data_IF_724216895945
#
_entry.id   IF_724216895945
#
_cell.length_a   1.000
_cell.length_b   1.000
_cell.length_c   1.000
_cell.angle_alpha   90.00
_cell.angle_beta   90.00
_cell.angle_gamma   90.00
#
_symmetry.space_group_name_H-M   'P 1'
#
loop_
_entity.id
_entity.type
_entity.pdbx_description
1 polymer ?
#
# COMPACT_ATOMS: atom_id res chain seq x y z
N UNK A 1 3.55 23.98 42.74
CA UNK A 1 2.81 24.84 41.32
C UNK A 1 3.54 23.77 40.65
N UNK A 2 2.28 23.15 39.44
CA UNK A 2 2.81 22.44 38.20
C UNK A 2 3.62 22.90 37.43
N UNK A 3 4.79 22.23 37.07
CA UNK A 3 5.69 23.09 35.61
C UNK A 3 4.59 22.86 34.67
N UNK A 4 4.66 23.85 33.55
CA UNK A 4 3.93 23.96 32.57
C UNK A 4 4.07 23.52 31.44
N UNK A 5 5.90 22.34 31.69
CA UNK A 5 5.90 21.11 30.60
C UNK A 5 5.76 20.04 30.15
N UNK A 6 5.25 19.89 31.68
CA UNK A 6 4.77 18.18 31.54
C UNK A 6 3.51 18.01 31.03
N UNK A 7 2.29 19.14 30.47
CA UNK A 7 1.05 19.34 30.43
C UNK A 7 1.14 19.30 28.48
N UNK A 8 2.11 19.98 28.22
CA UNK A 8 2.33 19.97 27.03
C UNK A 8 2.98 18.62 26.42
N UNK A 9 4.14 18.15 26.88
CA UNK A 9 4.33 16.53 26.18
C UNK A 9 3.73 15.42 26.13
N UNK A 10 2.51 15.72 27.10
CA UNK A 10 1.41 14.72 27.11
C UNK A 10 0.56 15.09 26.30
N UNK A 11 0.24 16.12 25.91
CA UNK A 11 -0.91 16.51 24.75
C UNK A 11 -0.18 16.55 23.66
N UNK A 12 0.91 16.47 23.33
CA UNK A 12 1.53 16.23 21.76
C UNK A 12 1.70 14.60 21.80
N UNK A 13 2.19 13.55 22.75
CA UNK A 13 2.33 12.04 22.65
C UNK A 13 0.40 12.08 22.36
N UNK A 14 -0.47 12.22 23.16
CA UNK A 14 -1.91 12.26 22.66
C UNK A 14 -2.07 12.58 21.04
N UNK A 15 -1.59 13.49 20.65
CA UNK A 15 -2.33 13.97 19.27
C UNK A 15 -1.15 13.11 18.55
N UNK A 16 -0.14 12.47 18.47
CA UNK A 16 0.17 11.94 17.58
C UNK A 16 0.28 10.01 17.56
N UNK A 17 -0.14 9.85 18.80
CA UNK A 17 -0.94 8.73 18.75
C UNK A 17 -2.77 8.63 18.08
N UNK A 18 -3.15 9.70 18.05
CA UNK A 18 -4.10 9.98 17.07
C UNK A 18 -3.75 9.95 15.87
N UNK A 19 -2.79 10.41 15.62
CA UNK A 19 -2.28 10.38 13.85
C UNK A 19 -1.81 8.76 13.53
N UNK A 20 -1.32 8.26 14.07
CA UNK A 20 -0.64 6.86 14.01
C UNK A 20 -2.17 6.03 14.02
N UNK A 21 -2.82 5.88 14.61
CA UNK A 21 -4.62 5.51 14.68
C UNK A 21 -4.87 5.80 14.04
N UNK A 22 -4.89 6.83 13.37
CA UNK A 22 -5.65 7.07 11.63
C UNK A 22 -4.91 6.12 10.88
N UNK A 23 -3.64 6.27 10.55
CA UNK A 23 -2.74 5.53 9.51
C UNK A 23 -2.96 3.55 9.82
N UNK A 24 -3.41 3.80 10.87
CA UNK A 24 -3.56 2.27 11.62
C UNK A 24 -4.67 1.34 10.87
N UNK A 25 -6.15 3.09 10.88
CA UNK A 25 -7.48 2.18 10.24
C UNK A 25 -7.17 2.37 8.99
N UNK A 26 -6.56 3.64 8.49
CA UNK A 26 -6.72 3.86 6.40
C UNK A 26 -5.94 2.35 6.37
N UNK A 27 -4.85 1.94 6.89
CA UNK A 27 -4.10 0.71 6.56
C UNK A 27 -5.22 -0.63 6.57
N UNK A 28 -5.53 -0.61 7.80
CA UNK A 28 -6.67 -2.01 7.55
C UNK A 28 -7.58 -1.54 6.87
N UNK A 29 -8.47 -0.59 6.66
CA UNK A 29 -9.08 -0.41 5.16
C UNK A 29 -8.51 -0.73 4.12
N UNK A 30 -7.12 -0.32 3.41
CA UNK A 30 -6.54 -0.63 2.48
C UNK A 30 -6.17 -2.36 1.75
N UNK A 31 -5.97 -2.79 3.22
CA UNK A 31 -5.63 -4.14 3.14
C UNK A 31 -7.22 -4.63 3.16
N UNK A 32 -7.86 -4.68 4.16
CA UNK A 32 -9.08 -5.90 3.34
C UNK A 32 -9.80 -5.58 1.91
N UNK A 33 -9.33 -3.86 1.49
CA UNK A 33 -10.16 -3.37 0.09
C UNK A 33 -9.39 -4.59 -0.74
N UNK A 34 -7.94 -4.89 -0.68
CA UNK A 34 -7.00 -5.88 -1.67
C UNK A 34 -7.46 -7.04 -1.56
N UNK A 35 -7.41 -7.40 -0.44
CA UNK A 35 -8.19 -8.79 -0.02
C UNK A 35 -9.77 -9.21 -0.38
N UNK A 36 -10.57 -8.35 -0.41
CA UNK A 36 -11.66 -8.43 -0.93
C UNK A 36 -11.65 -8.08 -2.90
N UNK A 37 -10.90 -7.12 -3.41
CA UNK A 37 -10.84 -6.96 -4.94
C UNK A 37 -10.28 -8.31 -5.21
N UNK A 38 -9.46 -9.34 -4.87
CA UNK A 38 -9.02 -10.69 -5.27
C UNK A 38 -10.01 -11.47 -4.37
N UNK A 39 -10.74 -11.11 -4.12
CA UNK A 39 -11.70 -12.53 -3.74
C UNK A 39 -12.55 -12.17 -4.71
N UNK A 40 -13.12 -10.88 -4.65
CA UNK A 40 -13.95 -10.85 -6.00
C UNK A 40 -14.01 -11.25 -7.16
N UNK A 41 -12.56 -10.91 -7.60
CA UNK A 41 -11.89 -11.48 -8.87
C UNK A 41 -11.82 -12.85 -9.20
N UNK A 42 -11.55 -13.80 -8.19
CA UNK A 42 -11.87 -15.36 -8.71
C UNK A 42 -13.08 -15.24 -8.31
N UNK A 43 -13.81 -14.81 -7.67
CA UNK A 43 -15.32 -15.56 -7.28
C UNK A 43 -15.98 -14.75 -8.61
N UNK A 44 -15.60 -14.11 -8.78
CA UNK A 44 -16.55 -13.33 -10.30
C UNK A 44 -17.87 -12.23 -9.87
N UNK A 45 -17.39 -11.67 -8.76
CA UNK A 45 -18.65 -11.23 -7.73
C UNK A 45 -18.25 -9.95 -8.09
N UNK A 46 -19.32 -9.71 -9.14
CA UNK A 46 -19.25 -8.12 -9.69
C UNK A 46 -20.04 -6.94 -8.45
N UNK A 47 -20.92 -7.17 -7.90
CA UNK A 47 -21.35 -6.47 -6.64
C UNK A 47 -20.62 -6.33 -5.15
N UNK A 48 -20.29 -7.48 -4.95
CA UNK A 48 -19.09 -6.83 -4.71
C UNK A 48 -17.70 -6.16 -4.84
N UNK A 49 -17.32 -6.66 -5.73
CA UNK A 49 -16.52 -5.70 -6.43
C UNK A 49 -16.80 -4.20 -6.88
N UNK A 50 -18.58 -3.44 -6.94
CA UNK A 50 -18.71 -2.44 -6.87
C UNK A 50 -18.84 -2.09 -5.52
N UNK A 51 -19.02 -2.17 -4.44
CA UNK A 51 -19.06 -2.37 -2.83
C UNK A 51 -17.83 -1.73 -2.52
N UNK A 52 -16.53 -2.35 -3.19
CA UNK A 52 -15.03 -1.80 -3.29
C UNK A 52 -14.68 -0.07 -3.31
N UNK A 53 -15.29 -0.24 -4.73
CA UNK A 53 -15.30 1.08 -5.83
C UNK A 53 -15.93 2.33 -4.74
N UNK A 54 -17.11 1.76 -4.42
CA UNK A 54 -18.11 2.80 -3.15
C UNK A 54 -17.12 3.19 -1.99
N UNK A 55 -16.79 2.44 -1.30
CA UNK A 55 -16.14 2.70 0.08
C UNK A 55 -14.67 2.78 -0.09
N UNK A 56 -14.47 3.61 -0.84
CA UNK A 56 -13.03 3.99 -1.43
C UNK A 56 -12.88 5.33 -0.59
N UNK A 57 -13.94 6.20 -1.10
CA UNK A 57 -14.42 7.50 -0.34
C UNK A 57 -13.86 7.64 1.03
N UNK A 58 -13.94 6.40 1.82
CA UNK A 58 -13.45 6.19 2.97
C UNK A 58 -12.26 6.49 3.51
N UNK A 59 -11.25 5.90 2.41
CA UNK A 59 -9.80 6.18 2.83
C UNK A 59 -9.53 7.60 2.46
N UNK A 60 -9.86 8.37 1.21
CA UNK A 60 -9.99 9.89 0.86
C UNK A 60 -9.98 10.58 2.17
N UNK A 61 -11.75 10.31 2.70
CA UNK A 61 -11.77 11.05 3.85
C UNK A 61 -11.00 11.07 5.19
N UNK A 62 -10.46 10.16 5.44
CA UNK A 62 -9.31 9.53 6.22
C UNK A 62 -7.91 10.44 6.28
N UNK A 63 -7.77 10.16 5.05
CA UNK A 63 -6.41 11.19 4.37
C UNK A 63 -6.49 12.79 4.22
N UNK A 64 -7.82 13.25 4.33
CA UNK A 64 -7.75 14.45 4.94
C UNK A 64 -7.88 15.02 5.96
N UNK A 65 -8.42 13.89 7.41
CA UNK A 65 -8.21 13.39 8.42
C UNK A 65 -7.04 14.09 8.99
N UNK A 66 -6.53 13.42 8.45
CA UNK A 66 -4.61 13.27 9.23
C UNK A 66 -4.22 14.10 8.51
N UNK A 67 -4.46 14.77 7.40
CA UNK A 67 -3.67 15.98 7.07
C UNK A 67 -3.61 17.55 7.78
N UNK A 68 -5.05 17.45 8.23
CA UNK A 68 -5.75 18.36 8.78
C UNK A 68 -5.32 18.23 9.98
N UNK A 69 -5.48 17.04 11.00
CA UNK A 69 -4.37 17.20 12.12
C UNK A 69 -3.07 17.14 12.33
N UNK A 70 -2.23 16.58 11.18
CA UNK A 70 -0.83 16.79 11.07
C UNK A 70 -0.31 18.31 11.20
N UNK A 71 -1.16 19.40 10.47
CA UNK A 71 -1.45 20.28 10.15
C UNK A 71 -1.47 21.35 11.52
N UNK A 72 -2.54 20.53 12.23
CA UNK A 72 -3.06 21.24 13.43
C UNK A 72 -2.13 21.26 14.44
N UNK A 73 -1.58 20.03 14.58
CA UNK A 73 -0.29 19.66 15.64
C UNK A 73 1.09 20.07 15.72
N UNK A 74 1.36 20.58 14.36
CA UNK A 74 2.88 21.59 13.79
C UNK A 74 2.66 23.04 14.20
N UNK A 75 1.08 23.47 14.08
CA UNK A 75 0.97 24.78 14.42
C UNK A 75 0.62 25.29 15.45
N UNK A 76 0.03 24.25 16.73
CA UNK A 76 -0.08 24.20 18.28
C UNK A 76 1.17 23.90 19.10
N UNK A 77 1.86 23.17 18.34
CA UNK A 77 2.81 22.26 19.22
C UNK A 77 4.30 23.06 19.16
N UNK A 78 4.07 23.33 17.48
CA UNK A 78 5.58 23.35 17.39
C UNK A 78 6.69 22.34 17.43
N UNK A 79 6.48 21.02 16.53
CA UNK A 79 7.12 19.88 17.23
C UNK A 79 8.96 20.23 16.96
N UNK A 80 9.62 19.83 17.38
CA UNK A 80 11.00 19.78 16.83
C UNK A 80 11.78 18.43 16.42
N UNK A 81 12.66 18.09 15.38
CA UNK A 81 13.81 17.44 15.25
C UNK A 81 12.98 15.87 15.00
N UNK A 82 13.04 15.01 15.64
CA UNK A 82 12.46 13.35 15.72
C UNK A 82 10.88 13.75 15.86
N UNK A 83 10.24 14.69 16.49
CA UNK A 83 8.80 14.76 16.04
C UNK A 83 8.28 15.33 15.25
N UNK A 84 9.12 16.38 14.57
CA UNK A 84 8.55 17.06 13.56
C UNK A 84 8.64 16.04 11.78
N UNK A 85 9.94 14.82 12.31
CA UNK A 85 9.49 13.97 11.40
C UNK A 85 8.18 12.55 11.59
N UNK A 86 7.74 12.94 12.86
CA UNK A 86 7.00 11.52 13.09
C UNK A 86 5.46 12.79 12.21
N UNK A 87 5.70 13.33 12.65
CA UNK A 87 4.29 14.09 11.93
C UNK A 87 4.51 14.22 10.64
N UNK A 88 5.34 14.65 9.77
CA UNK A 88 5.31 15.08 8.33
C UNK A 88 5.57 13.38 7.83
N UNK A 89 6.12 12.43 8.47
CA UNK A 89 6.36 11.09 8.15
C UNK A 89 4.22 10.53 7.96
N UNK A 90 4.09 10.69 9.05
CA UNK A 90 2.33 10.31 8.78
C UNK A 90 1.34 11.02 8.04
N UNK A 91 2.01 11.96 7.26
CA UNK A 91 1.27 12.72 6.38
C UNK A 91 1.21 12.63 5.02
N UNK A 92 2.51 12.14 5.07
CA UNK A 92 3.33 11.17 3.83
C UNK A 92 2.64 10.05 3.21
N UNK A 93 2.81 9.54 4.13
CA UNK A 93 2.29 7.72 4.63
C UNK A 93 0.66 7.86 4.38
N UNK A 94 -0.19 8.57 4.94
CA UNK A 94 -1.44 8.43 4.51
C UNK A 94 -1.66 8.88 2.93
N UNK A 95 -1.15 9.83 2.67
CA UNK A 95 -1.53 9.99 0.95
C UNK A 95 -0.76 8.39 0.35
N UNK A 96 -0.13 7.52 0.72
CA UNK A 96 0.37 6.78 0.20
C UNK A 96 -0.56 5.39 0.52
N UNK A 97 -1.03 5.21 1.31
CA UNK A 97 -2.23 4.35 1.74
C UNK A 97 -3.44 5.00 1.48
N UNK A 98 -3.96 6.10 0.71
CA UNK A 98 -4.61 6.24 -0.03
C UNK A 98 -4.71 5.66 -1.35
N UNK A 99 -3.40 5.81 -1.86
CA UNK A 99 -3.07 5.34 -3.12
C UNK A 99 -2.74 3.87 -3.53
N UNK A 100 -2.57 3.05 -2.43
CA UNK A 100 -3.07 1.71 -2.26
C UNK A 100 -4.23 1.43 -2.39
N UNK A 101 -5.17 2.14 -1.77
CA UNK A 101 -6.42 2.21 -1.95
C UNK A 101 -7.13 2.02 -3.32
N UNK A 102 -6.67 3.15 -4.03
CA UNK A 102 -7.31 3.18 -5.44
C UNK A 102 -6.13 2.00 -6.08
N UNK A 103 -5.20 1.65 -5.57
CA UNK A 103 -5.10 0.15 -6.31
C UNK A 103 -6.41 -1.09 -6.42
N UNK A 104 -6.37 -1.13 -5.37
CA UNK A 104 -8.04 -1.90 -4.45
C UNK A 104 -8.80 -1.24 -5.76
N UNK A 105 -9.34 -1.00 -5.60
CA UNK A 105 -10.08 -0.15 -6.43
C UNK A 105 -10.41 -0.33 -8.01
N UNK A 106 -9.12 0.09 -8.70
CA UNK A 106 -8.69 -0.43 -9.96
C UNK A 106 -8.51 -1.92 -10.21
N UNK A 107 -8.39 -2.47 -9.45
CA UNK A 107 -8.35 -3.80 -9.33
C UNK A 107 -9.96 -4.21 -9.87
N UNK A 108 -10.73 -3.81 -8.56
CA UNK A 108 -12.26 -4.18 -8.48
C UNK A 108 -13.09 -3.96 -9.86
N UNK A 109 -12.86 -3.12 -10.29
CA UNK A 109 -13.25 -2.19 -11.97
C UNK A 109 -13.08 -3.42 -12.82
N UNK A 110 -12.33 -3.71 -12.82
CA UNK A 110 -12.04 -5.29 -13.81
C UNK A 110 -12.54 -6.36 -13.50
N UNK A 111 -13.01 -6.53 -12.74
CA UNK A 111 -13.86 -7.64 -12.38
C UNK A 111 -15.38 -7.81 -12.80
N UNK A 112 -15.91 -6.93 -13.67
CA UNK A 112 -17.03 -7.08 -14.11
C UNK A 112 -16.31 -7.09 -16.04
N UNK A 113 -15.00 -6.53 -16.57
CA UNK A 113 -14.51 -6.78 -17.42
C UNK A 113 -14.09 -8.54 -17.72
N UNK A 114 -14.27 -9.63 -17.16
CA UNK A 114 -13.76 -10.67 -16.90
C UNK A 114 -14.79 -11.67 -15.95
N UNK A 115 -16.34 -10.98 -15.81
CA UNK A 115 -17.30 -11.94 -15.81
C UNK A 115 -17.48 -13.41 -16.72
N UNK A 116 -17.38 -12.67 -17.72
CA UNK A 116 -18.09 -14.19 -19.03
C UNK A 116 -16.39 -14.42 -19.62
N UNK A 117 -15.50 -14.55 -18.91
CA UNK A 117 -14.11 -14.98 -18.98
C UNK A 117 -14.09 -16.26 -18.61
N UNK A 118 -13.47 -17.08 -19.87
CA UNK A 118 -13.30 -18.48 -19.85
C UNK A 118 -12.43 -18.71 -18.64
N UNK A 119 -12.07 -19.94 -18.42
CA UNK A 119 -10.69 -20.53 -17.21
C UNK A 119 -9.70 -19.65 -17.68
N UNK A 120 -8.65 -18.48 -16.98
CA UNK A 120 -7.68 -17.82 -17.19
C UNK A 120 -6.78 -19.11 -16.33
N UNK A 121 -6.18 -20.04 -16.79
CA UNK A 121 -4.81 -20.57 -15.30
C UNK A 121 -3.94 -19.49 -14.93
N UNK A 122 -3.46 -18.25 -15.52
CA UNK A 122 -2.49 -17.15 -14.91
C UNK A 122 -3.67 -16.74 -13.66
N UNK A 123 -4.82 -16.89 -13.47
CA UNK A 123 -5.53 -15.87 -12.58
C UNK A 123 -4.95 -16.52 -11.35
N UNK A 124 -4.88 -17.77 -10.77
CA UNK A 124 -4.63 -18.20 -9.46
C UNK A 124 -3.27 -18.01 -8.97
N UNK A 125 -2.22 -17.36 -9.62
CA UNK A 125 -1.00 -16.55 -9.30
C UNK A 125 -1.35 -15.42 -8.70
N UNK A 126 -2.22 -14.66 -8.64
CA UNK A 126 -3.02 -13.38 -8.47
C UNK A 126 -2.91 -12.87 -7.30
N UNK A 127 -3.86 -14.05 -6.12
CA UNK A 127 -4.10 -14.18 -5.17
C UNK A 127 -2.81 -13.61 -4.27
N UNK A 128 -1.72 -15.00 -4.79
CA UNK A 128 -0.49 -15.37 -3.84
C UNK A 128 0.33 -14.09 -4.16
N UNK A 129 0.51 -13.56 -5.13
CA UNK A 129 1.52 -11.56 -5.25
C UNK A 129 0.27 -10.93 -4.57
N UNK A 130 -0.69 -10.78 -4.30
CA UNK A 130 -1.29 -9.88 -3.74
C UNK A 130 -1.21 -10.21 -2.08
N UNK A 131 -1.25 -11.62 -1.59
CA UNK A 131 -1.27 -11.58 -0.29
C UNK A 131 -0.07 -11.22 0.12
N UNK A 132 1.05 -11.53 -0.49
CA UNK A 132 2.81 -10.58 -0.02
C UNK A 132 2.70 -9.51 -0.10
N UNK A 133 2.04 -8.45 -0.81
CA UNK A 133 1.99 -7.45 -1.19
C UNK A 133 1.01 -6.71 0.27
N UNK A 134 0.19 -7.53 0.62
CA UNK A 134 -0.61 -7.01 1.70
C UNK A 134 -0.14 -7.19 3.03
N UNK A 135 1.05 -8.15 3.17
CA UNK A 135 1.36 -8.24 4.47
C UNK A 135 2.82 -7.79 4.74
N UNK A 136 3.00 -6.91 3.46
CA UNK A 136 4.50 -5.83 3.45
C UNK A 136 3.54 -4.35 3.84
N UNK A 137 2.20 -4.37 3.43
CA UNK A 137 2.08 -3.01 4.13
C UNK A 137 1.41 -3.45 6.04
N UNK A 138 0.92 -4.81 5.89
CA UNK A 138 0.70 -4.66 7.13
C UNK A 138 2.48 -4.50 8.15
N UNK A 139 3.48 -4.91 7.83
CA UNK A 139 4.32 -5.45 8.57
C UNK A 139 4.88 -3.49 8.47
N UNK A 140 4.79 -2.55 7.33
CA UNK A 140 5.63 -1.47 7.37
C UNK A 140 4.51 -0.73 8.23
N UNK A 141 3.24 -0.85 8.02
CA UNK A 141 2.58 0.59 9.25
C UNK A 141 2.70 -0.12 10.65
N UNK A 142 2.86 -1.41 10.91
CA UNK A 142 3.04 -1.92 12.22
C UNK A 142 4.73 -1.37 12.84
N UNK A 143 5.57 -1.34 12.00
CA UNK A 143 6.89 -0.76 12.10
C UNK A 143 6.56 1.05 12.63
N UNK A 144 5.85 1.72 11.44
CA UNK A 144 5.67 3.05 11.70
C UNK A 144 4.96 3.21 13.10
N UNK A 145 3.81 2.68 13.41
CA UNK A 145 3.48 2.41 14.91
C UNK A 145 4.59 2.57 16.21
N UNK A 146 5.65 1.58 15.45
CA UNK A 146 6.07 1.22 16.59
C UNK A 146 7.84 1.72 16.26
N UNK A 147 7.99 2.15 15.46
CA UNK A 147 9.23 3.08 15.41
C UNK A 147 10.10 2.19 14.82
N UNK A 148 10.10 1.21 14.35
CA UNK A 148 10.94 -0.15 14.36
C UNK A 148 11.55 0.23 12.83
N UNK A 149 12.87 0.58 12.78
CA UNK A 149 13.87 0.60 11.56
C UNK A 149 13.87 -0.44 10.88
N UNK A 150 14.79 -1.34 11.97
CA UNK A 150 14.62 -2.94 11.24
C UNK A 150 13.87 -3.77 10.45
N UNK A 151 12.46 -3.26 10.99
CA UNK A 151 11.35 -4.29 10.40
C UNK A 151 11.19 -3.49 8.85
N UNK A 152 11.41 -1.85 8.95
CA UNK A 152 11.08 -0.84 7.48
C UNK A 152 12.03 -1.46 6.83
N UNK A 153 13.50 -1.94 7.45
CA UNK A 153 13.95 -2.33 6.23
C UNK A 153 13.95 -4.10 5.65
N UNK A 154 13.45 -4.83 6.24
CA UNK A 154 12.89 -6.01 6.33
C UNK A 154 11.76 -5.92 4.97
N UNK A 155 10.52 -4.60 5.38
CA UNK A 155 9.60 -4.97 4.06
C UNK A 155 10.67 -4.73 2.97
N UNK A 156 11.36 -3.80 2.45
CA UNK A 156 11.89 -2.93 1.45
C UNK A 156 12.59 -4.25 1.13
N UNK A 157 12.97 -5.15 1.61
CA UNK A 157 13.84 -6.41 0.74
C UNK A 157 12.71 -7.52 0.21
N UNK A 158 12.07 -7.72 1.38
CA UNK A 158 10.59 -8.54 0.68
C UNK A 158 10.20 -8.20 -0.95
N UNK A 159 10.33 -7.32 -1.18
CA UNK A 159 9.40 -6.69 -2.39
C UNK A 159 10.21 -7.53 -3.68
N UNK A 160 10.99 -7.22 -3.63
CA UNK A 160 11.64 -8.54 -4.41
C UNK A 160 10.88 -10.03 -4.76
N UNK A 161 10.17 -10.12 -4.01
CA UNK A 161 9.16 -11.56 -4.24
C UNK A 161 7.82 -11.16 -4.97
N UNK A 162 7.76 -9.75 -4.91
CA UNK A 162 6.54 -9.09 -5.35
C UNK A 162 6.54 -8.84 -7.14
N UNK A 163 8.32 -8.46 -7.08
CA UNK A 163 8.65 -8.01 -8.72
C UNK A 163 8.75 -9.29 -9.57
N UNK A 164 9.43 -10.56 -8.40
CA UNK A 164 9.54 -11.58 -9.16
C UNK A 164 8.12 -12.54 -9.92
N UNK A 165 6.95 -12.30 -8.65
CA UNK A 165 5.84 -12.69 -9.09
C UNK A 165 5.51 -12.00 -9.88
N UNK A 166 5.19 -11.26 -10.24
CA UNK A 166 5.23 -10.34 -11.49
C UNK A 166 5.90 -9.87 -12.76
N UNK A 167 7.29 -10.65 -12.72
CA UNK A 167 7.48 -11.08 -14.14
C UNK A 167 7.53 -12.92 -14.66
N UNK A 168 6.99 -13.62 -13.11
CA UNK A 168 6.08 -14.61 -13.84
C UNK A 168 4.85 -14.54 -14.44
N UNK A 169 4.11 -13.54 -13.89
CA UNK A 169 2.72 -13.57 -14.18
C UNK A 169 2.66 -13.23 -15.80
N UNK A 170 3.62 -11.56 -16.10
CA UNK A 170 3.91 -11.25 -17.47
C UNK A 170 4.48 -12.33 -18.22
N UNK A 171 5.46 -13.38 -17.98
CA UNK A 171 5.68 -14.23 -19.50
C UNK A 171 4.81 -15.42 -19.29
N UNK A 172 3.64 -15.76 -18.06
CA UNK A 172 2.56 -16.59 -18.59
C UNK A 172 1.71 -16.16 -19.38
N UNK A 173 1.31 -14.94 -19.12
CA UNK A 173 0.02 -14.42 -19.75
C UNK A 173 0.21 -14.18 -21.14
N UNK A 174 2.09 -13.73 -21.26
CA UNK A 174 2.22 -13.43 -22.94
C UNK A 174 2.36 -14.60 -23.49
N UNK A 175 2.85 -15.85 -23.11
CA UNK A 175 2.14 -17.08 -23.37
C UNK A 175 1.05 -17.55 -24.27
N UNK A 176 0.63 -17.34 -23.08
CA UNK A 176 -1.30 -17.60 -22.99
C UNK A 176 -1.87 -16.61 -24.78
N UNK A 177 -1.57 -15.65 -24.71
CA UNK A 177 -1.86 -14.26 -25.48
C UNK A 177 -1.08 -15.11 -26.92
N UNK A 178 -0.56 -15.82 -26.91
CA UNK A 178 0.75 -16.47 -28.21
C UNK A 178 -0.11 -17.41 -28.91
N UNK A 179 -0.54 -18.36 -27.76
CA UNK A 179 -1.42 -19.16 -27.93
C UNK A 179 -2.66 -19.01 -29.09
N UNK A 180 -3.34 -18.00 -28.46
CA UNK A 180 -4.49 -18.16 -28.32
C UNK A 180 -5.15 -16.58 -28.50
N UNK A 181 -4.97 -15.83 -29.59
CA UNK A 181 -5.50 -14.45 -30.21
C UNK A 181 -6.40 -14.13 -28.96
N UNK A 182 -7.93 -14.63 -29.07
CA UNK A 182 -8.84 -14.23 -28.51
C UNK A 182 -8.50 -14.35 -26.89
N UNK A 183 -7.65 -14.73 -26.55
CA UNK A 183 -7.07 -14.42 -25.02
C UNK A 183 -6.58 -13.21 -24.73
N UNK A 184 -6.01 -12.22 -25.76
CA UNK A 184 -5.34 -11.31 -25.50
C UNK A 184 -6.19 -9.92 -25.01
N UNK A 185 -6.96 -9.80 -24.89
CA UNK A 185 -8.42 -9.21 -24.31
C UNK A 185 -8.07 -9.26 -22.55
N UNK A 186 -8.78 -10.69 -22.45
CA UNK A 186 -8.47 -11.01 -20.89
C UNK A 186 -7.10 -11.13 -20.09
N UNK A 187 -5.77 -11.49 -20.99
CA UNK A 187 -4.69 -11.52 -20.55
C UNK A 187 -4.33 -10.05 -20.23
N UNK A 188 -5.51 -8.93 -20.59
CA UNK A 188 -4.33 -7.65 -20.46
C UNK A 188 -5.15 -6.94 -19.45
N UNK A 189 -6.69 -7.46 -18.91
CA UNK A 189 -7.01 -6.80 -18.01
C UNK A 189 -6.26 -7.64 -16.55
N UNK A 190 -5.78 -9.04 -16.75
CA UNK A 190 -4.82 -9.36 -16.11
C UNK A 190 -3.69 -9.17 -15.33
N UNK A 191 -2.70 -8.41 -16.66
CA UNK A 191 -1.71 -7.86 -16.32
C UNK A 191 -1.78 -6.17 -15.66
N UNK A 192 -3.05 -5.83 -16.30
CA UNK A 192 -3.66 -4.62 -15.35
C UNK A 192 -3.13 -4.68 -13.79
N UNK A 193 -4.03 -6.02 -13.55
CA UNK A 193 -4.53 -6.49 -12.01
C UNK A 193 -2.80 -6.76 -11.46
N UNK A 194 -2.24 -7.65 -12.02
CA UNK A 194 -0.58 -7.89 -11.38
C UNK A 194 0.01 -6.40 -11.15
N UNK A 195 0.35 -5.65 -12.48
CA UNK A 195 0.91 -4.12 -11.95
C UNK A 195 0.17 -2.99 -11.30
N UNK A 196 -1.08 -3.49 -10.69
CA UNK A 196 -2.04 -2.58 -9.68
C UNK A 196 -1.21 -3.21 -8.54
N UNK A 197 -0.96 -4.76 -8.40
CA UNK A 197 -0.78 -5.51 -7.02
C UNK A 197 1.03 -5.26 -6.84
N UNK A 198 1.91 -5.24 -7.75
CA UNK A 198 3.33 -4.98 -7.91
C UNK A 198 3.38 -3.66 -7.34
N UNK A 199 2.56 -2.51 -7.96
CA UNK A 199 2.23 -0.89 -7.48
C UNK A 199 2.15 -0.76 -5.89
N UNK A 200 1.19 -1.76 -5.18
CA UNK A 200 0.76 -1.89 -4.20
C UNK A 200 2.80 -2.35 -2.76
N UNK A 201 3.27 -3.35 -3.60
CA UNK A 201 4.34 -3.73 -3.02
C UNK A 201 5.87 -2.18 -2.88
N UNK A 202 5.87 -1.36 -4.26
CA UNK A 202 6.44 -0.10 -4.79
C UNK A 202 6.33 0.33 -3.26
N UNK A 203 4.46 0.79 -3.22
CA UNK A 203 4.52 1.77 -1.87
C UNK A 203 4.67 1.32 -0.23
N UNK A 204 4.21 0.20 -0.73
CA UNK A 204 5.10 -0.80 0.91
C UNK A 204 6.51 -0.10 1.19
N UNK A 205 7.49 -0.13 0.15
CA UNK A 205 8.86 -0.07 0.07
C UNK A 205 9.16 1.72 0.30
N UNK A 206 8.07 2.32 -0.10
CA UNK A 206 8.31 3.93 -0.14
C UNK A 206 7.37 4.33 1.00
N UNK A 207 7.06 3.40 1.93
CA UNK A 207 6.41 3.95 3.54
C UNK A 207 7.57 3.57 4.35
N UNK A 208 8.40 1.88 4.14
CA UNK A 208 9.25 2.12 4.89
C UNK A 208 10.40 2.65 5.16
N UNK A 209 10.38 3.76 3.68
CA UNK A 209 11.84 4.23 3.71
C UNK A 209 11.23 5.54 4.21
N UNK A 210 9.82 6.29 4.48
CA UNK A 210 9.82 7.19 5.19
C UNK A 210 9.60 6.95 6.98
N UNK A 211 9.20 5.67 6.90
CA UNK A 211 9.83 5.01 8.82
C UNK A 211 10.88 5.19 9.31
N UNK A 212 11.89 4.57 8.28
CA UNK A 212 13.52 4.67 8.39
C UNK A 212 13.77 5.41 9.14
N UNK A 213 13.57 6.76 7.71
CA UNK A 213 13.55 8.29 7.67
C UNK A 213 13.37 9.19 9.37
N UNK A 214 12.10 8.84 9.54
CA UNK A 214 11.14 9.26 10.82
C UNK A 214 12.37 8.55 12.15
N UNK A 215 12.71 7.67 12.74
CA UNK A 215 13.24 6.64 13.05
C UNK A 215 14.63 6.93 13.34
N UNK A 216 15.43 7.11 12.11
CA UNK A 216 16.31 7.18 12.32
C UNK A 216 17.55 8.51 11.84
N UNK A 217 16.35 9.57 10.97
CA UNK A 217 16.67 10.93 10.59
C UNK A 217 17.74 10.59 9.41
N UNK A 218 17.82 9.10 9.24
CA UNK A 218 19.02 9.04 7.56
C UNK A 218 17.92 8.03 6.90
N UNK A 219 18.44 8.47 5.34
CA UNK A 219 17.97 7.96 4.61
C UNK A 219 18.22 6.30 4.13
N UNK A 220 17.37 5.62 4.19
CA UNK A 220 17.79 4.36 3.52
C UNK A 220 19.10 4.78 2.19
N UNK A 221 19.94 3.71 1.83
CA UNK A 221 20.90 3.55 0.54
C UNK A 221 20.02 3.26 -0.04
N UNK A 222 19.96 3.48 -1.55
CA UNK A 222 19.53 3.23 -3.22
C UNK A 222 20.09 2.10 -2.97
N UNK A 223 18.69 1.27 -3.66
CA UNK A 223 19.03 0.01 -3.90
C UNK A 223 19.81 0.10 -4.98
N UNK A 224 21.22 -1.20 -5.24
CA UNK A 224 21.72 -1.01 -6.79
C UNK A 224 20.37 -1.44 -7.12
N UNK A 225 19.33 -0.59 -8.38
CA UNK A 225 18.37 -1.08 -9.61
C UNK A 225 19.26 -2.51 -9.89
N UNK A 226 18.07 -3.97 -9.75
CA UNK A 226 18.66 -5.09 -10.46
C UNK A 226 19.01 -4.65 -11.93
N UNK A 227 19.95 -4.68 -12.68
CA UNK A 227 20.53 -4.57 -14.45
C UNK A 227 19.20 -4.99 -14.98
N UNK A 228 18.94 -3.53 -15.40
CA UNK A 228 17.31 -3.89 -16.87
C UNK A 228 17.50 -5.15 -17.91
N UNK A 229 16.72 -5.73 -17.33
CA UNK A 229 16.69 -7.06 -17.96
C UNK A 229 16.04 -6.88 -19.81
N UNK A 230 16.79 -5.77 -19.66
CA UNK A 230 16.34 -5.73 -21.52
C UNK A 230 17.63 -5.24 -21.76
N UNK A 231 18.67 -5.20 -21.09
CA UNK A 231 20.28 -5.67 -22.19
C UNK A 231 20.54 -7.20 -22.87
N UNK A 232 19.65 -7.19 -23.27
CA UNK A 232 19.89 -9.01 -23.60
C UNK A 232 19.07 -9.50 -24.95
#
# INVERSE_FOLDING_TARGET
>A
MATPSGHTIKAFDEDLDRLRALISQMGGLAEHAIRESMRCLVQRDVDGAQKIVENDKKLDALELETERRAIQLIALRAPMADDLRDVVAAMKISSVVERIGDYAKNIAKRVPLLENAGNIEPLSLLPEMARIATEMIHDVLTAFVERDAEAAVRVRERDRAVDDFYNSIFRTLLTFMMENPNNIGQSTHLLFIAKNIERVGDHATNIAEMVYYAATGQHLADRPRGEDMLKG
#
